data_IF_880627692514
#
_entry.id   IF_880627692514
#
_cell.length_a   1.000
_cell.length_b   1.000
_cell.length_c   1.000
_cell.angle_alpha   90.00
_cell.angle_beta   90.00
_cell.angle_gamma   90.00
#
_symmetry.space_group_name_H-M   'P 1'
#
loop_
_entity.id
_entity.type
_entity.pdbx_description
1 polymer ?
#
# COMPACT_ATOMS: atom_id res chain seq x y z
N UNK A 1 -1.16 -5.92 -22.86
CA UNK A 1 0.14 -6.60 -22.23
C UNK A 1 -1.03 -8.13 -21.74
N UNK A 2 0.53 -9.31 -22.50
CA UNK A 2 0.50 -10.91 -22.22
C UNK A 2 -0.20 -11.00 -20.82
N UNK A 3 -1.41 -12.08 -20.30
CA UNK A 3 -1.67 -12.16 -19.31
C UNK A 3 -0.71 -13.11 -18.83
N UNK A 4 0.29 -13.11 -18.44
CA UNK A 4 1.33 -14.78 -18.83
C UNK A 4 2.07 -14.75 -18.06
N UNK A 5 2.44 -13.67 -16.30
CA UNK A 5 3.28 -13.76 -15.03
C UNK A 5 2.67 -13.35 -14.26
N UNK A 6 1.34 -12.68 -13.73
CA UNK A 6 1.04 -12.39 -12.53
C UNK A 6 1.10 -13.29 -11.40
N UNK A 7 2.24 -13.21 -10.56
CA UNK A 7 2.59 -13.61 -9.39
C UNK A 7 0.67 -14.03 -8.25
N UNK A 8 0.74 -15.17 -8.26
CA UNK A 8 -0.42 -14.88 -6.76
C UNK A 8 -0.71 -15.24 -6.00
N UNK A 9 -1.70 -14.75 -5.05
CA UNK A 9 -1.18 -14.55 -3.48
C UNK A 9 -1.16 -16.20 -3.24
N UNK A 10 0.20 -16.22 -2.01
CA UNK A 10 0.34 -17.57 -1.68
C UNK A 10 0.55 -17.21 -0.07
N UNK A 11 -0.49 -17.65 0.47
CA UNK A 11 -0.35 -17.92 1.74
C UNK A 11 0.55 -18.71 2.94
N UNK A 12 1.23 -17.76 3.67
CA UNK A 12 2.15 -19.19 4.09
C UNK A 12 1.42 -19.30 5.50
N UNK A 13 1.32 -20.30 6.27
CA UNK A 13 0.69 -20.34 7.89
C UNK A 13 1.19 -21.95 7.93
N UNK A 14 1.58 -22.06 9.18
CA UNK A 14 1.66 -23.70 10.32
C UNK A 14 0.30 -23.69 10.24
N UNK A 15 -0.66 -23.07 10.60
CA UNK A 15 -1.96 -22.99 10.86
C UNK A 15 -3.60 -23.89 9.57
N UNK A 16 -4.08 -24.15 10.21
CA UNK A 16 -5.61 -24.49 8.88
C UNK A 16 -6.43 -23.63 9.96
N UNK A 17 -7.31 -23.31 9.17
CA UNK A 17 -8.55 -22.36 9.42
C UNK A 17 -9.37 -23.61 10.44
N UNK A 18 -9.31 -22.94 11.61
CA UNK A 18 -10.58 -23.69 12.47
C UNK A 18 -11.48 -22.84 13.64
N UNK A 19 -12.15 -24.13 14.22
CA UNK A 19 -13.76 -23.28 14.96
C UNK A 19 -14.49 -22.38 13.63
N UNK A 20 -14.68 -21.28 13.45
CA UNK A 20 -15.93 -20.90 12.76
C UNK A 20 -15.19 -20.52 11.45
N UNK A 21 -14.09 -20.12 11.52
CA UNK A 21 -13.50 -19.46 10.74
C UNK A 21 -13.47 -19.76 9.00
N UNK A 22 -13.75 -21.90 9.06
CA UNK A 22 -13.57 -21.96 7.92
C UNK A 22 -14.75 -21.68 7.11
N UNK A 23 -16.13 -21.83 7.52
CA UNK A 23 -17.62 -20.96 7.72
C UNK A 23 -17.48 -20.07 6.93
N UNK A 24 -16.88 -19.53 7.89
CA UNK A 24 -16.56 -17.97 8.00
C UNK A 24 -16.49 -17.31 6.45
N UNK A 25 -14.83 -18.07 6.16
CA UNK A 25 -14.26 -18.02 5.22
C UNK A 25 -15.23 -18.26 3.75
N UNK A 26 -15.80 -19.50 4.24
CA UNK A 26 -16.46 -19.66 2.69
C UNK A 26 -17.53 -18.91 2.20
N UNK A 27 -18.08 -18.51 3.50
CA UNK A 27 -19.62 -17.28 3.12
C UNK A 27 -19.06 -15.87 2.38
N UNK A 28 -17.80 -15.91 2.92
CA UNK A 28 -17.29 -14.06 2.49
C UNK A 28 -16.57 -14.60 1.40
N UNK A 29 -16.44 -15.78 0.77
CA UNK A 29 -15.65 -16.22 -0.36
C UNK A 29 -17.25 -16.15 -1.62
N UNK A 30 -18.24 -16.77 -1.50
CA UNK A 30 -19.53 -16.70 -1.71
C UNK A 30 -20.10 -15.38 -2.14
N UNK A 31 -20.19 -15.01 -1.30
CA UNK A 31 -20.87 -13.31 -1.31
C UNK A 31 -20.19 -12.37 -2.17
N UNK A 32 -18.63 -12.61 -2.56
CA UNK A 32 -17.66 -12.10 -3.56
C UNK A 32 -18.44 -12.64 -4.80
N UNK A 33 -18.54 -13.81 -5.23
CA UNK A 33 -18.87 -14.70 -6.15
C UNK A 33 -20.10 -14.28 -6.78
N UNK A 34 -20.92 -13.95 -6.29
CA UNK A 34 -22.22 -13.88 -5.73
C UNK A 34 -22.39 -11.99 -6.07
N UNK A 35 -21.17 -11.17 -6.57
CA UNK A 35 -20.89 -9.79 -6.65
C UNK A 35 -21.89 -8.94 -5.46
N UNK A 36 -22.06 -9.50 -4.31
CA UNK A 36 -22.00 -8.43 -3.13
C UNK A 36 -21.06 -7.58 -2.76
N UNK A 37 -21.52 -6.19 -3.06
CA UNK A 37 -20.61 -5.02 -3.10
C UNK A 37 -20.33 -5.06 -1.49
N UNK A 38 -21.08 -5.14 -0.47
CA UNK A 38 -21.03 -5.34 1.06
C UNK A 38 -21.02 -6.49 1.82
N UNK A 39 -19.90 -6.80 2.69
CA UNK A 39 -20.35 -7.71 3.67
C UNK A 39 -19.88 -7.45 4.89
N UNK A 40 -19.87 -7.90 5.82
CA UNK A 40 -19.56 -7.84 7.41
C UNK A 40 -19.04 -9.31 7.70
N UNK A 41 -17.91 -9.23 8.62
CA UNK A 41 -17.61 -10.16 9.07
C UNK A 41 -17.64 -10.01 10.89
N UNK A 42 -18.61 -10.48 11.30
CA UNK A 42 -18.77 -10.30 13.02
C UNK A 42 -17.92 -11.46 13.37
N UNK A 43 -16.97 -11.21 14.16
CA UNK A 43 -15.69 -12.01 14.55
C UNK A 43 -15.82 -11.25 16.18
N UNK A 44 -15.30 -11.84 17.41
CA UNK A 44 -15.36 -11.71 18.36
C UNK A 44 -13.66 -12.21 18.89
N UNK A 45 -13.12 -10.84 19.48
CA UNK A 45 -11.97 -10.83 19.93
C UNK A 45 -11.13 -11.72 19.66
N UNK A 46 -9.68 -11.95 19.44
CA UNK A 46 -9.23 -13.21 19.30
C UNK A 46 -9.30 -14.63 18.55
N UNK A 47 -9.96 -13.99 17.71
CA UNK A 47 -10.96 -15.00 15.99
C UNK A 47 -10.26 -15.32 15.43
N UNK A 48 -9.08 -15.02 15.35
CA UNK A 48 -8.48 -14.90 13.81
C UNK A 48 -8.74 -14.06 13.32
N UNK A 49 -9.20 -12.90 13.33
CA UNK A 49 -10.09 -12.18 11.93
C UNK A 49 -9.17 -12.34 10.51
N UNK A 50 -8.09 -11.46 10.51
CA UNK A 50 -6.69 -11.19 10.27
C UNK A 50 -6.17 -12.49 9.39
N UNK A 51 -6.31 -13.85 10.04
CA UNK A 51 -5.91 -15.03 8.84
C UNK A 51 -7.43 -15.23 8.14
N UNK A 52 -8.56 -15.28 8.66
CA UNK A 52 -9.70 -15.65 7.70
C UNK A 52 -9.77 -14.36 6.76
N UNK A 53 -9.96 -13.14 6.58
CA UNK A 53 -9.34 -12.47 5.39
C UNK A 53 -8.20 -12.78 5.10
N UNK A 54 -7.35 -13.20 5.24
CA UNK A 54 -5.97 -13.95 4.30
C UNK A 54 -6.54 -14.91 3.53
N UNK A 55 -7.25 -16.00 4.42
CA UNK A 55 -7.23 -16.87 3.47
C UNK A 55 -8.40 -16.77 2.38
N UNK A 56 -9.31 -15.50 2.61
CA UNK A 56 -10.13 -14.66 1.42
C UNK A 56 -9.64 -14.56 0.44
N UNK A 57 -7.78 -13.18 0.99
CA UNK A 57 -7.77 -13.01 0.22
C UNK A 57 -6.88 -13.90 -1.33
N UNK A 58 -6.24 -15.15 -0.47
CA UNK A 58 -5.78 -15.98 -1.07
C UNK A 58 -6.94 -16.89 -2.00
N UNK A 59 -8.18 -16.79 -1.61
CA UNK A 59 -8.86 -17.49 -2.47
C UNK A 59 -9.25 -17.22 -3.40
N UNK A 60 -9.72 -15.42 -3.27
CA UNK A 60 -9.80 -14.76 -4.40
C UNK A 60 -9.52 -14.06 -5.50
N UNK A 61 -8.19 -13.79 -4.86
CA UNK A 61 -6.62 -13.27 -5.76
C UNK A 61 -7.02 -11.77 -6.75
N UNK A 62 -7.32 -11.15 -5.55
CA UNK A 62 -7.64 -9.53 -5.71
C UNK A 62 -6.73 -8.95 -5.18
N UNK A 63 -6.28 -7.14 -5.56
CA UNK A 63 -5.76 -6.81 -4.88
C UNK A 63 -6.39 -6.11 -3.75
N UNK A 64 -5.97 -5.75 -2.93
CA UNK A 64 -6.98 -5.50 -1.57
C UNK A 64 -6.25 -4.16 -1.24
N UNK A 65 -6.86 -3.57 -0.65
CA UNK A 65 -6.92 -2.54 0.59
C UNK A 65 -7.16 -2.45 1.82
N UNK A 66 -6.67 -2.80 2.92
CA UNK A 66 -7.13 -2.91 3.95
C UNK A 66 -7.02 -1.41 4.68
N UNK A 67 -8.19 -1.03 5.22
CA UNK A 67 -8.19 0.17 5.80
C UNK A 67 -8.44 0.07 7.75
N UNK A 68 -7.12 0.74 8.01
CA UNK A 68 -6.96 0.80 9.32
C UNK A 68 -7.29 2.25 10.43
N UNK A 69 -7.98 2.14 11.16
CA UNK A 69 -8.25 3.61 11.69
C UNK A 69 -7.36 4.39 12.03
N UNK A 70 -6.07 3.22 12.68
CA UNK A 70 -4.84 4.34 13.37
C UNK A 70 -3.69 3.93 13.04
N UNK A 71 -2.42 4.47 12.84
CA UNK A 71 -0.96 3.87 12.92
C UNK A 71 -0.55 2.71 13.46
N UNK A 72 -1.03 2.69 14.66
CA UNK A 72 -0.42 1.60 15.62
C UNK A 72 -1.10 0.17 14.89
N UNK A 73 -2.55 0.09 14.67
CA UNK A 73 -3.36 -1.30 14.17
C UNK A 73 -2.94 -1.27 12.77
N UNK A 74 -2.54 -0.26 11.95
CA UNK A 74 -2.11 0.21 10.44
C UNK A 74 -0.83 -1.05 10.52
N UNK A 75 0.09 -0.67 11.39
CA UNK A 75 1.68 -1.14 11.66
C UNK A 75 1.37 -3.04 11.54
N UNK A 76 0.30 -3.33 12.67
CA UNK A 76 0.22 -4.42 13.38
C UNK A 76 -0.12 -5.63 12.07
N UNK A 77 -1.02 -5.33 11.74
CA UNK A 77 -1.83 -5.64 10.66
C UNK A 77 -0.86 -6.30 9.04
N UNK A 78 -0.10 -5.04 8.67
CA UNK A 78 1.12 -4.84 7.64
C UNK A 78 2.06 -5.81 8.32
N UNK A 79 2.23 -5.95 9.61
CA UNK A 79 3.11 -6.95 10.19
C UNK A 79 2.64 -9.01 10.03
N UNK A 80 1.28 -8.76 10.02
CA UNK A 80 0.70 -9.87 10.52
C UNK A 80 0.43 -10.70 9.17
N UNK A 81 0.29 -9.22 7.95
CA UNK A 81 -0.35 -9.57 6.21
C UNK A 81 1.17 -9.85 6.14
N UNK A 82 2.51 -9.62 6.12
CA UNK A 82 3.59 -9.74 5.89
C UNK A 82 4.53 -11.15 5.87
N UNK A 83 4.02 -11.52 7.36
CA UNK A 83 4.41 -13.12 7.95
C UNK A 83 3.47 -13.85 6.59
N UNK A 84 1.83 -13.89 6.61
CA UNK A 84 1.02 -14.33 6.12
C UNK A 84 1.76 -14.43 4.37
N UNK A 85 1.97 -13.39 3.73
CA UNK A 85 1.83 -13.41 2.06
C UNK A 85 3.52 -13.13 2.25
N UNK A 86 4.77 -13.47 2.51
CA UNK A 86 6.28 -12.99 2.36
C UNK A 86 6.18 -13.01 0.83
N UNK A 87 5.79 -13.43 -0.21
CA UNK A 87 6.20 -13.94 -1.51
C UNK A 87 5.59 -12.73 -2.39
N UNK A 88 4.40 -12.12 -1.61
CA UNK A 88 3.68 -11.12 -2.34
C UNK A 88 4.10 -9.64 -1.97
N UNK A 89 3.42 -8.32 -2.44
CA UNK A 89 3.72 -7.30 -2.76
C UNK A 89 2.38 -6.76 -1.35
N UNK A 90 3.10 -6.32 0.03
CA UNK A 90 2.37 -6.29 1.19
C UNK A 90 3.15 -5.04 1.23
N UNK A 91 2.16 -4.03 1.28
CA UNK A 91 2.83 -2.48 1.40
C UNK A 91 1.57 -1.83 2.50
N UNK A 92 2.60 -0.55 2.67
CA UNK A 92 2.24 0.05 4.24
C UNK A 92 2.20 1.99 3.59
N UNK A 93 0.61 1.96 4.14
CA UNK A 93 0.10 3.57 3.03
C UNK A 93 -0.35 4.00 4.34
N UNK A 94 0.32 5.18 5.06
CA UNK A 94 -0.32 6.23 6.36
C UNK A 94 0.38 7.70 5.55
N UNK A 95 -0.13 8.63 6.45
CA UNK A 95 0.43 9.92 6.49
C UNK A 95 2.40 9.24 6.69
N UNK A 96 2.99 10.70 6.23
CA UNK A 96 4.54 10.60 5.89
C UNK A 96 4.95 11.66 7.00
N UNK A 97 3.90 12.21 7.81
CA UNK A 97 4.26 13.37 8.56
C UNK A 97 4.41 12.68 10.19
N UNK A 98 5.61 12.79 10.77
CA UNK A 98 5.73 12.37 12.05
C UNK A 98 4.43 13.35 12.86
N UNK A 99 5.14 14.60 12.82
CA UNK A 99 4.24 15.58 13.14
C UNK A 99 3.29 16.80 11.84
N UNK A 100 2.20 17.54 12.06
CA UNK A 100 1.79 18.22 11.36
C UNK A 100 0.45 18.71 12.06
N UNK A 101 1.15 20.48 12.14
CA UNK A 101 0.33 21.41 12.25
C UNK A 101 -0.42 22.25 10.71
N UNK A 102 -1.58 22.04 10.59
CA UNK A 102 -2.11 22.44 9.92
C UNK A 102 -2.01 24.41 9.78
N UNK A 103 -2.19 25.35 8.54
CA UNK A 103 -2.36 26.08 8.88
C UNK A 103 -3.45 26.62 8.82
N UNK A 104 -3.98 27.50 10.28
CA UNK A 104 -5.42 27.94 10.43
C UNK A 104 -5.24 29.48 10.29
N UNK A 105 -6.77 30.17 10.81
CA UNK A 105 -6.63 31.43 11.27
C UNK A 105 -7.84 31.38 12.32
N UNK A 106 -7.61 31.75 13.33
CA UNK A 106 -8.11 31.61 14.77
C UNK A 106 -9.24 33.22 15.00
N UNK A 107 -10.56 33.05 14.54
CA UNK A 107 -11.00 34.35 14.45
C UNK A 107 -11.07 35.21 16.12
N UNK A 108 -11.37 34.12 16.96
CA UNK A 108 -12.05 34.60 18.30
C UNK A 108 -10.44 35.20 19.23
N UNK A 109 -9.42 34.84 18.19
CA UNK A 109 -8.13 35.28 19.36
C UNK A 109 -7.61 36.08 18.25
N UNK A 110 -7.69 36.72 16.51
CA UNK A 110 -7.18 37.26 15.63
C UNK A 110 -5.04 36.57 15.02
N UNK A 111 -5.56 35.28 15.97
CA UNK A 111 -4.54 35.00 15.61
C UNK A 111 -4.35 34.05 14.39
N UNK A 112 -3.39 34.04 13.84
CA UNK A 112 -2.54 33.34 12.32
C UNK A 112 -1.93 31.69 12.60
N UNK A 113 -2.08 30.62 12.77
CA UNK A 113 -1.17 29.24 13.16
C UNK A 113 -0.62 29.25 11.83
N UNK A 114 0.89 29.33 11.44
CA UNK A 114 1.40 28.99 10.62
C UNK A 114 1.99 27.27 10.04
N UNK A 115 1.85 27.29 8.88
CA UNK A 115 1.79 25.33 8.58
C UNK A 115 2.88 24.92 9.07
N UNK A 116 3.70 24.26 9.80
CA UNK A 116 4.45 23.51 10.35
C UNK A 116 4.42 21.80 10.35
N UNK A 117 5.58 21.14 9.81
CA UNK A 117 5.44 19.73 10.10
C UNK A 117 6.96 19.89 9.56
N UNK A 118 6.97 17.87 10.00
CA UNK A 118 8.35 16.77 10.22
C UNK A 118 7.89 15.83 9.21
N UNK A 119 8.35 15.90 8.22
CA UNK A 119 8.56 14.11 7.35
C UNK A 119 9.60 13.30 8.12
N UNK A 120 8.85 11.89 7.72
CA UNK A 120 9.46 10.62 7.79
C UNK A 120 9.39 10.11 6.50
N UNK A 121 10.68 10.18 5.75
CA UNK A 121 11.60 10.04 4.95
C UNK A 121 11.38 8.34 4.40
N UNK A 122 11.23 7.53 5.66
CA UNK A 122 10.94 6.15 5.05
C UNK A 122 9.39 6.00 5.07
N UNK A 123 8.81 6.46 5.61
CA UNK A 123 7.19 6.41 5.02
C UNK A 123 6.96 6.88 3.72
N UNK A 124 7.49 8.17 3.67
CA UNK A 124 7.62 8.41 2.17
C UNK A 124 7.84 7.37 1.38
N UNK A 125 8.62 6.68 1.54
CA UNK A 125 9.39 5.66 0.73
C UNK A 125 8.37 4.73 0.64
N UNK A 126 7.29 4.23 2.24
CA UNK A 126 6.76 3.51 1.46
C UNK A 126 5.60 3.18 1.19
N UNK A 127 5.44 4.19 0.98
CA UNK A 127 4.18 5.09 0.10
C UNK A 127 4.49 5.05 -1.53
N UNK A 128 5.37 5.41 -1.99
CA UNK A 128 6.04 5.21 -3.09
C UNK A 128 6.32 4.08 -3.20
N UNK A 129 6.64 2.85 -2.42
CA UNK A 129 6.39 1.34 -3.23
C UNK A 129 5.16 1.04 -2.87
N UNK A 130 4.09 1.12 -2.12
CA UNK A 130 2.83 1.31 -2.23
C UNK A 130 2.28 1.40 -3.49
N UNK A 131 2.62 2.91 -4.21
CA UNK A 131 1.51 3.21 -5.61
C UNK A 131 2.31 2.34 -6.55
N UNK A 132 3.51 2.21 -6.25
CA UNK A 132 4.17 1.40 -7.54
C UNK A 132 4.02 -0.03 -7.56
N UNK A 133 3.85 -0.66 -6.56
CA UNK A 133 2.98 -2.08 -6.69
C UNK A 133 1.75 -2.35 -6.72
N UNK A 134 0.71 -1.77 -6.43
CA UNK A 134 -0.58 -1.23 -7.28
C UNK A 134 -0.48 -1.50 -8.65
N UNK A 135 0.34 -0.22 -9.68
CA UNK A 135 0.51 -0.32 -10.70
C UNK A 135 1.18 -1.25 -11.21
N UNK A 136 1.97 -2.00 -10.76
CA UNK A 136 3.06 -2.97 -11.78
C UNK A 136 2.85 -4.87 -11.30
N UNK A 137 1.46 -5.04 -10.00
CA UNK A 137 1.70 -6.20 -9.74
C UNK A 137 0.19 -6.40 -9.31
N UNK A 138 -0.69 -7.27 -9.65
CA UNK A 138 -2.03 -7.72 -9.05
C UNK A 138 -2.11 -8.19 -7.39
N UNK A 139 -1.04 -9.27 -7.54
CA UNK A 139 -0.87 -9.89 -5.33
C UNK A 139 -0.37 -8.61 -4.94
N UNK A 140 -1.22 -7.71 -4.96
CA UNK A 140 -1.08 -6.25 -3.75
C UNK A 140 -1.88 -6.25 -2.65
N UNK A 141 -1.37 -5.87 -1.78
CA UNK A 141 -2.42 -5.50 -0.55
C UNK A 141 -1.57 -4.64 0.43
N UNK A 142 -2.25 -3.21 0.34
CA UNK A 142 -1.93 -1.82 1.09
C UNK A 142 -2.92 -2.57 2.29
N UNK A 143 -2.19 -1.91 3.52
CA UNK A 143 -2.16 -1.89 5.10
C UNK A 143 -2.36 -0.02 4.71
N UNK A 144 -3.55 0.69 5.21
CA UNK A 144 -3.52 1.92 4.64
C UNK A 144 -4.69 2.65 6.09
N UNK A 145 -4.23 3.72 6.80
CA UNK A 145 -5.12 4.66 7.29
C UNK A 145 -5.83 5.13 6.40
N UNK A 146 -6.61 6.62 7.26
CA UNK A 146 -7.55 7.77 6.39
C UNK A 146 -6.58 8.01 4.79
N UNK A 147 -5.21 8.24 5.40
CA UNK A 147 -4.48 8.44 4.07
C UNK A 147 -4.63 8.43 2.77
N UNK A 148 -4.79 7.25 2.83
CA UNK A 148 -5.57 6.77 1.31
C UNK A 148 -6.63 7.38 0.65
N UNK A 149 -7.98 8.06 1.12
CA UNK A 149 -8.72 9.18 0.62
C UNK A 149 -8.18 10.86 0.46
N UNK A 150 -6.67 11.19 0.80
CA UNK A 150 -6.40 11.85 0.72
C UNK A 150 -5.66 12.46 -0.85
N UNK A 151 -5.79 13.66 -1.72
CA UNK A 151 -5.20 13.51 -2.84
C UNK A 151 -3.60 13.14 -3.41
N UNK A 152 -3.72 12.05 -4.46
CA UNK A 152 -2.47 11.70 -4.96
C UNK A 152 -2.65 12.54 -6.15
N UNK A 153 -1.53 12.69 -6.60
CA UNK A 153 -1.40 13.10 -7.92
C UNK A 153 -1.92 12.26 -9.33
N UNK A 154 -2.13 12.44 -10.45
CA UNK A 154 -3.00 11.88 -11.33
C UNK A 154 -2.25 10.62 -11.72
N UNK A 155 -2.83 9.30 -11.29
CA UNK A 155 -1.73 7.92 -11.53
C UNK A 155 -1.25 8.01 -13.10
N UNK A 156 -1.97 8.78 -13.93
CA UNK A 156 -1.65 8.06 -15.42
C UNK A 156 0.17 9.55 -15.43
N UNK A 157 0.12 10.82 -14.94
CA UNK A 157 1.26 11.32 -14.92
C UNK A 157 2.66 10.70 -14.22
N UNK A 158 1.96 10.18 -13.36
CA UNK A 158 2.85 9.14 -12.48
C UNK A 158 3.46 7.70 -13.20
N UNK A 159 2.49 7.57 -13.72
CA UNK A 159 3.01 6.65 -14.69
C UNK A 159 3.94 7.20 -15.60
N UNK A 160 3.72 8.08 -16.63
CA UNK A 160 4.44 8.84 -17.13
C UNK A 160 6.26 9.31 -17.08
N UNK A 161 6.12 9.39 -15.60
CA UNK A 161 7.32 9.52 -14.65
C UNK A 161 8.19 8.40 -13.95
N UNK A 162 7.64 7.16 -14.82
CA UNK A 162 8.37 5.77 -14.55
C UNK A 162 9.27 5.49 -15.51
N UNK A 163 10.72 5.60 -15.53
CA UNK A 163 11.65 5.16 -15.99
C UNK A 163 11.77 3.78 -16.36
N UNK A 164 11.43 3.01 -17.03
CA UNK A 164 11.72 1.56 -17.46
C UNK A 164 13.03 1.98 -18.25
N UNK A 165 13.92 0.72 -17.80
CA UNK A 165 15.23 0.27 -18.23
C UNK A 165 15.34 -1.22 -18.30
N UNK A 166 15.39 -1.95 -19.30
CA UNK A 166 15.36 -3.65 -19.84
C UNK A 166 17.08 -4.03 -20.38
N UNK A 167 17.43 -5.52 -19.67
CA UNK A 167 18.61 -5.68 -19.94
C UNK A 167 18.81 -5.91 -21.52
N UNK A 168 19.29 -5.21 -22.51
CA UNK A 168 20.32 -5.35 -23.92
C UNK A 168 18.84 -4.26 -24.62
N UNK A 169 18.73 -3.31 -23.98
CA UNK A 169 17.72 -2.01 -24.12
C UNK A 169 19.11 -0.90 -25.11
N UNK A 170 18.60 -0.48 -26.13
CA UNK A 170 19.29 0.55 -26.81
C UNK A 170 18.66 2.08 -26.21
N UNK A 171 19.77 2.93 -25.59
CA UNK A 171 18.48 3.84 -24.77
C UNK A 171 20.14 5.15 -24.89
N UNK A 172 20.22 6.43 -25.28
CA UNK A 172 21.07 7.12 -25.15
C UNK A 172 20.82 7.72 -23.42
N UNK A 173 22.21 7.54 -23.24
CA UNK A 173 22.38 8.05 -21.50
C UNK A 173 21.87 9.52 -20.96
N UNK A 174 22.38 10.56 -22.18
CA UNK A 174 21.38 12.31 -22.36
C UNK A 174 19.83 12.03 -21.95
N UNK A 175 19.62 10.63 -22.71
CA UNK A 175 18.23 10.86 -22.91
C UNK A 175 17.74 10.12 -20.85
N UNK A 176 18.54 9.33 -20.49
CA UNK A 176 18.53 9.26 -19.05
C UNK A 176 18.28 10.21 -18.11
N UNK A 177 19.55 10.79 -18.48
CA UNK A 177 19.64 11.85 -17.53
C UNK A 177 19.17 12.96 -17.29
N UNK A 178 18.27 13.67 -18.69
CA UNK A 178 17.08 14.22 -18.63
C UNK A 178 15.70 13.79 -18.19
N UNK A 179 15.21 12.50 -18.16
CA UNK A 179 14.10 12.39 -17.36
C UNK A 179 14.46 11.71 -15.96
N UNK A 180 15.66 11.69 -15.50
CA UNK A 180 15.53 11.47 -13.97
C UNK A 180 15.40 13.15 -13.38
N UNK A 181 16.06 14.37 -14.24
CA UNK A 181 15.82 15.63 -13.96
C UNK A 181 14.34 15.93 -14.16
N UNK A 182 13.99 15.69 -15.30
CA UNK A 182 12.19 15.62 -14.96
C UNK A 182 11.44 15.22 -13.59
N UNK A 183 12.11 13.97 -13.64
CA UNK A 183 11.53 13.32 -12.10
C UNK A 183 11.41 13.82 -11.02
N UNK A 184 12.45 14.86 -10.74
CA UNK A 184 13.17 15.57 -9.98
C UNK A 184 14.77 15.26 -8.81
N UNK A 185 14.78 14.47 -9.46
CA UNK A 185 16.38 13.52 -8.86
C UNK A 185 17.40 14.51 -9.25
N UNK A 186 18.05 14.76 -7.91
CA UNK A 186 19.24 15.59 -7.65
C UNK A 186 20.53 14.61 -8.09
N UNK A 187 21.25 15.20 -8.51
CA UNK A 187 22.69 14.65 -9.23
C UNK A 187 23.79 15.16 -8.17
N UNK A 188 24.16 13.77 -7.66
CA UNK A 188 25.06 13.95 -6.22
C UNK A 188 26.32 12.84 -6.55
N UNK A 189 27.49 13.49 -7.25
CA UNK A 189 28.86 13.08 -7.20
C UNK A 189 29.62 12.56 -6.34
N UNK A 190 28.90 13.22 -4.62
CA UNK A 190 30.00 13.73 -3.55
C UNK A 190 29.68 12.72 -2.76
N UNK A 191 28.36 12.43 -2.57
CA UNK A 191 28.07 11.51 -1.37
C UNK A 191 27.42 9.84 -1.63
N UNK A 192 28.37 9.04 -1.48
CA UNK A 192 27.88 7.76 -1.31
C UNK A 192 27.48 7.50 0.43
N UNK A 193 26.42 7.96 0.56
CA UNK A 193 25.78 7.12 1.55
C UNK A 193 25.57 5.91 1.74
N UNK A 194 26.32 5.17 3.04
CA UNK A 194 26.30 3.99 2.99
C UNK A 194 24.54 3.47 3.82
#
# INVERSE_FOLDING_TARGET
MSVSDSKPFRLHSDFKPAGDQPQAIARMIEGIEDGLAHQTLLGVTGSGKTFSIANVIQRVQRPTLVMAPNKTLAAQLYGEFREFFPENAVEYFVSYYDYYQPEAYVPSSDTYIEKDASVNEHIEQMRLSATKALLERPDTIIVATVSAIYGLGDPTQYLSMVLHLSRGELIDQRRILRHLAEMQYSRNDMELRR
#
